data_IF_605741577935
#
_entry.id   IF_605741577935
#
_cell.length_a   1.000
_cell.length_b   1.000
_cell.length_c   1.000
_cell.angle_alpha   90.00
_cell.angle_beta   90.00
_cell.angle_gamma   90.00
#
_symmetry.space_group_name_H-M   'P 1'
#
loop_
_entity.id
_entity.type
_entity.pdbx_description
1 polymer ?
#
# COMPACT_ATOMS: atom_id res chain seq x y z
N UNK A 1 -24.42 -20.66 -17.26
CA UNK A 1 -24.24 -19.55 -15.81
C UNK A 1 -25.98 -19.20 -15.62
N UNK A 2 -26.73 -19.20 -14.41
CA UNK A 2 -28.05 -18.73 -14.50
C UNK A 2 -27.22 -17.51 -13.36
N UNK A 3 -27.91 -16.64 -13.54
CA UNK A 3 -28.11 -15.35 -12.45
C UNK A 3 -28.68 -15.62 -11.42
N UNK A 4 -28.03 -15.25 -10.11
CA UNK A 4 -28.77 -14.69 -8.73
C UNK A 4 -30.00 -13.98 -9.08
N UNK A 5 -30.97 -14.61 -8.25
CA UNK A 5 -32.19 -14.03 -7.74
C UNK A 5 -32.48 -12.41 -7.45
N UNK A 6 -31.56 -12.28 -6.97
CA UNK A 6 -30.90 -10.73 -6.43
C UNK A 6 -30.72 -9.88 -7.40
N UNK A 7 -29.54 -10.62 -8.40
CA UNK A 7 -29.13 -10.04 -9.65
C UNK A 7 -30.23 -9.81 -10.40
N UNK A 8 -30.94 -10.40 -10.68
CA UNK A 8 -32.43 -10.02 -11.48
C UNK A 8 -33.37 -9.38 -10.97
N UNK A 9 -33.78 -9.07 -9.56
CA UNK A 9 -34.53 -8.06 -9.10
C UNK A 9 -34.01 -6.96 -9.31
N UNK A 10 -32.42 -6.42 -9.11
CA UNK A 10 -31.95 -5.44 -9.31
C UNK A 10 -32.35 -4.93 -10.75
N UNK A 11 -31.97 -5.76 -11.34
CA UNK A 11 -31.97 -5.62 -13.32
C UNK A 11 -33.47 -5.05 -13.37
N UNK A 12 -34.29 -5.77 -12.58
CA UNK A 12 -35.83 -5.79 -12.96
C UNK A 12 -36.09 -3.41 -12.62
N UNK A 13 -35.35 -3.55 -10.91
CA UNK A 13 -35.44 -1.99 -10.41
C UNK A 13 -34.99 -1.26 -11.36
N UNK A 14 -33.50 -1.31 -12.09
CA UNK A 14 -32.94 -0.29 -13.11
C UNK A 14 -33.66 -0.36 -14.59
N UNK A 15 -34.39 -1.34 -14.75
CA UNK A 15 -35.11 -0.89 -16.01
C UNK A 15 -36.53 -0.43 -15.88
N UNK A 16 -36.85 -0.44 -14.83
CA UNK A 16 -38.01 0.67 -14.36
C UNK A 16 -38.02 1.70 -14.21
N UNK A 17 -36.71 2.27 -13.69
CA UNK A 17 -36.00 3.41 -13.64
C UNK A 17 -36.00 4.03 -12.22
N UNK A 18 -36.32 2.86 -11.18
CA UNK A 18 -36.56 3.47 -9.93
C UNK A 18 -35.52 2.89 -9.09
N UNK A 19 -34.02 2.82 -9.96
CA UNK A 19 -32.63 2.71 -9.41
C UNK A 19 -32.05 3.13 -10.07
N UNK A 20 -31.25 3.98 -9.78
CA UNK A 20 -29.65 4.70 -10.22
C UNK A 20 -28.23 3.77 -9.85
N UNK A 21 -27.94 2.72 -11.13
CA UNK A 21 -27.11 1.91 -10.29
C UNK A 21 -25.62 2.39 -9.99
N UNK A 22 -25.27 3.85 -10.28
CA UNK A 22 -24.54 4.50 -10.02
C UNK A 22 -24.00 4.98 -8.62
N UNK A 23 -25.31 5.23 -7.94
CA UNK A 23 -25.28 5.66 -6.48
C UNK A 23 -24.90 4.54 -5.68
N UNK A 24 -24.87 3.37 -5.90
CA UNK A 24 -24.93 2.07 -5.40
C UNK A 24 -23.87 2.04 -5.37
N UNK A 25 -22.87 1.84 -6.45
CA UNK A 25 -21.50 1.39 -6.12
C UNK A 25 -20.16 2.27 -6.05
N UNK A 26 -19.81 2.11 -4.89
CA UNK A 26 -18.94 2.27 -3.93
C UNK A 26 -17.52 2.64 -4.91
N UNK A 27 -17.05 3.86 -5.06
CA UNK A 27 -16.70 4.46 -5.53
C UNK A 27 -14.86 3.71 -5.31
N UNK A 28 -14.30 3.37 -6.32
CA UNK A 28 -13.04 2.90 -5.50
C UNK A 28 -12.19 4.20 -5.47
N UNK A 29 -11.98 5.16 -4.10
CA UNK A 29 -11.05 6.05 -3.58
C UNK A 29 -9.98 5.19 -3.70
N UNK A 30 -8.77 6.40 -3.83
CA UNK A 30 -6.97 5.85 -3.55
C UNK A 30 -7.18 6.12 -2.20
N UNK A 31 -6.28 5.28 -1.48
CA UNK A 31 -6.04 5.53 -0.32
C UNK A 31 -5.34 6.91 -0.35
N UNK A 32 -6.22 7.87 0.84
CA UNK A 32 -5.74 9.28 0.91
C UNK A 32 -4.52 8.98 1.31
N UNK A 33 -3.75 10.30 1.10
CA UNK A 33 -2.16 10.47 1.32
C UNK A 33 -2.02 10.66 2.76
N UNK A 34 -1.73 9.61 3.14
CA UNK A 34 -1.49 9.67 4.92
C UNK A 34 0.24 10.01 5.29
N UNK A 35 -0.15 10.83 6.09
CA UNK A 35 1.79 11.29 6.37
C UNK A 35 2.69 10.29 6.58
N UNK A 36 3.58 10.53 6.15
CA UNK A 36 4.55 9.68 6.14
C UNK A 36 5.04 9.29 7.59
N UNK A 37 4.86 8.76 8.39
CA UNK A 37 5.86 8.59 9.30
C UNK A 37 6.88 7.91 9.48
N UNK A 38 8.29 8.51 9.70
CA UNK A 38 9.24 7.26 9.70
C UNK A 38 9.43 6.49 10.40
N UNK A 39 9.86 5.22 9.62
CA UNK A 39 10.09 3.92 10.18
C UNK A 39 11.60 3.90 10.48
N UNK A 40 11.95 4.35 11.54
CA UNK A 40 13.86 3.93 11.97
C UNK A 40 14.19 3.11 11.87
N UNK A 41 13.70 1.46 11.95
CA UNK A 41 14.05 0.45 12.00
C UNK A 41 13.88 0.41 10.43
N UNK A 42 13.29 0.87 9.73
CA UNK A 42 13.25 0.60 8.34
C UNK A 42 14.63 1.15 7.52
N UNK A 43 14.31 2.20 8.19
CA UNK A 43 15.52 3.42 7.62
C UNK A 43 16.78 2.92 7.92
N UNK A 44 17.22 2.63 9.20
CA UNK A 44 18.50 1.68 9.64
C UNK A 44 18.66 0.65 9.09
N UNK A 45 17.80 -0.60 8.53
CA UNK A 45 18.15 -1.47 8.03
C UNK A 45 18.65 -0.95 6.05
N UNK A 46 18.26 0.47 5.83
CA UNK A 46 18.24 0.50 4.16
C UNK A 46 19.90 1.36 4.92
N UNK A 47 20.29 2.17 5.25
CA UNK A 47 21.67 2.73 6.12
C UNK A 47 22.77 1.61 5.98
N UNK A 48 23.00 0.67 6.53
CA UNK A 48 23.36 -0.40 6.68
C UNK A 48 23.69 -1.04 5.28
N UNK A 49 22.89 -1.30 4.47
CA UNK A 49 23.10 -2.00 3.22
C UNK A 49 23.54 -0.89 2.24
N UNK A 50 23.52 0.40 2.75
CA UNK A 50 24.23 1.82 1.72
C UNK A 50 25.84 2.23 1.50
N UNK A 51 25.99 1.82 3.14
CA UNK A 51 27.81 1.48 3.25
C UNK A 51 28.58 0.47 3.25
N UNK A 52 28.90 0.47 2.18
CA UNK A 52 29.64 -1.29 1.17
C UNK A 52 31.18 -0.52 1.70
N UNK A 53 31.66 0.38 2.55
CA UNK A 53 32.76 0.70 2.99
C UNK A 53 32.95 0.11 4.27
N UNK A 54 32.80 -1.17 4.40
CA UNK A 54 33.76 -2.12 5.49
C UNK A 54 35.09 -1.24 6.71
N UNK A 55 34.33 -0.68 7.58
CA UNK A 55 34.81 -0.46 8.60
C UNK A 55 33.89 -1.61 10.33
N UNK A 56 33.42 -2.04 9.85
CA UNK A 56 32.90 -2.46 11.39
C UNK A 56 33.93 -3.05 12.23
N UNK A 57 34.86 -1.95 12.76
CA UNK A 57 35.58 -2.26 14.41
C UNK A 57 36.81 -2.65 14.77
N UNK A 58 37.70 -2.60 13.41
CA UNK A 58 38.86 -2.98 13.55
C UNK A 58 39.73 -2.09 12.81
N UNK A 59 40.13 -1.22 13.77
CA UNK A 59 41.51 -0.23 13.90
C UNK A 59 42.29 -0.62 14.33
N UNK A 60 43.36 -1.22 13.43
CA UNK A 60 44.40 -2.03 13.61
C UNK A 60 45.44 -0.69 13.85
N UNK A 61 45.38 -0.26 14.97
CA UNK A 61 47.18 1.07 15.09
C UNK A 61 48.29 0.30 15.33
N UNK A 62 48.76 0.51 14.30
CA UNK A 62 49.95 -0.13 14.20
C UNK A 62 50.91 1.84 14.19
N UNK A 63 50.75 2.13 15.21
CA UNK A 63 52.18 3.17 15.56
C UNK A 63 53.26 2.76 15.47
N UNK A 64 53.74 3.07 13.97
CA UNK A 64 55.35 3.02 13.59
C UNK A 64 55.72 4.18 14.23
N UNK A 65 56.74 4.71 15.18
CA UNK A 65 57.85 5.50 14.70
C UNK A 65 58.44 5.44 16.23
#
# INVERSE_FOLDING_TARGET
>A
MSKSQSKKKRLKLERDGALNPEQLRNQWQRKPRTQVQPNRKAEQRRSHCRRKDGSDGAVFTLRAS
#
